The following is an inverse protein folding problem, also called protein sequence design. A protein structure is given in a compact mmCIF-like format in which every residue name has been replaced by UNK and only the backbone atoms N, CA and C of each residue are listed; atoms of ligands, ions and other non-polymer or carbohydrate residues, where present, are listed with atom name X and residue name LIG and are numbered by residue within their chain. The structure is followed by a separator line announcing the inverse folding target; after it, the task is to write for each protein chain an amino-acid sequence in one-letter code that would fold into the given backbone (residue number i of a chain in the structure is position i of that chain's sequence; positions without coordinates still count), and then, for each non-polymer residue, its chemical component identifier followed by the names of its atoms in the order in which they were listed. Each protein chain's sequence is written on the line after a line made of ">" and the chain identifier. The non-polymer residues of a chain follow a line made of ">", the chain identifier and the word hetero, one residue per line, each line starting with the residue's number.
data_IF_230435956968
#
_entry.id   IF_230435956968
#
_cell.length_a   1.000
_cell.length_b   1.000
_cell.length_c   1.000
_cell.angle_alpha   90.00
_cell.angle_beta   90.00
_cell.angle_gamma   90.00
#
_symmetry.space_group_name_H-M   'P 1'
#
loop_
_entity.id
_entity.type
_entity.pdbx_description
1 polymer ?
#
# COMPACT_ATOMS: atom_id res chain seq x y z
N UNK A 1 -33.44 -9.00 4.62
CA UNK A 1 -33.06 -9.33 3.62
C UNK A 1 -32.29 -9.03 2.91
N UNK A 2 -30.81 -8.54 3.06
CA UNK A 2 -30.25 -8.21 2.30
C UNK A 2 -29.80 -9.28 1.31
N UNK A 3 -29.75 -8.54 -0.05
CA UNK A 3 -29.18 -9.41 -1.67
C UNK A 3 -28.17 -8.83 -1.73
N UNK A 4 -27.08 -10.19 -2.04
CA UNK A 4 -25.57 -10.47 -2.35
C UNK A 4 -25.31 -10.40 -3.79
N UNK A 5 -24.97 -9.83 -4.55
CA UNK A 5 -24.81 -9.85 -6.06
C UNK A 5 -23.11 -9.51 -6.29
N UNK A 6 -22.43 -11.25 -6.59
CA UNK A 6 -21.02 -11.70 -6.87
C UNK A 6 -20.73 -11.91 -7.87
N UNK A 7 -19.17 -12.11 -7.91
CA UNK A 7 -18.98 -12.04 -9.63
C UNK A 7 -19.31 -10.66 -10.21
N UNK A 8 -19.66 -9.92 -9.67
CA UNK A 8 -20.08 -8.54 -10.28
C UNK A 8 -19.37 -7.28 -10.24
N UNK A 9 -19.15 -6.64 -11.50
CA UNK A 9 -17.97 -5.49 -11.18
C UNK A 9 -19.27 -3.87 -11.34
N UNK A 10 -18.57 -3.16 -10.44
CA UNK A 10 -19.48 -1.56 -10.71
C UNK A 10 -18.43 -1.42 -11.57
N UNK A 11 -19.48 -0.60 -12.90
CA UNK A 11 -18.77 -0.29 -13.80
C UNK A 11 -18.86 1.43 -13.65
N UNK A 12 -20.22 1.99 -13.01
CA UNK A 12 -20.41 3.45 -13.26
C UNK A 12 -21.28 3.84 -12.38
N UNK A 13 -21.79 4.92 -11.34
CA UNK A 13 -22.69 5.38 -10.73
C UNK A 13 -22.97 6.45 -11.44
N UNK A 14 -24.16 6.84 -12.24
CA UNK A 14 -24.79 8.06 -12.61
C UNK A 14 -25.21 8.55 -11.50
N UNK A 15 -25.96 9.89 -11.78
CA UNK A 15 -26.76 10.51 -10.75
C UNK A 15 -27.51 11.92 -11.98
N UNK A 16 -28.97 11.33 -12.00
CA UNK A 16 -30.29 11.99 -12.31
C UNK A 16 -31.17 12.45 -11.40
N UNK A 17 -31.42 13.81 -11.31
CA UNK A 17 -31.81 14.55 -9.77
C UNK A 17 -33.59 14.14 -10.48
N UNK A 18 -33.57 14.04 -12.07
CA UNK A 18 -35.33 14.26 -12.52
C UNK A 18 -35.60 13.06 -12.14
N UNK A 19 -34.85 11.82 -11.26
CA UNK A 19 -35.41 10.39 -11.04
C UNK A 19 -35.76 10.46 -9.06
N UNK A 20 -36.12 11.40 -8.60
CA UNK A 20 -36.33 11.24 -7.99
C UNK A 20 -37.36 10.37 -7.11
N UNK A 21 -37.50 9.53 -5.92
CA UNK A 21 -36.39 8.97 -4.90
C UNK A 21 -35.17 8.91 -5.38
N UNK A 22 -35.34 7.98 -6.69
CA UNK A 22 -34.19 6.77 -6.79
C UNK A 22 -33.28 7.44 -8.05
N UNK A 23 -33.04 8.87 -7.80
CA UNK A 23 -31.94 9.57 -8.05
C UNK A 23 -30.35 8.45 -9.24
N UNK A 24 -30.05 7.65 -8.55
CA UNK A 24 -28.75 6.84 -8.68
C UNK A 24 -29.22 5.54 -9.53
N UNK A 25 -28.10 5.61 -10.03
CA UNK A 25 -28.19 3.99 -11.41
C UNK A 25 -27.01 4.00 -11.09
N UNK A 26 -26.67 2.56 -10.66
CA UNK A 26 -25.28 1.76 -10.27
C UNK A 26 -25.76 0.90 -11.52
N UNK A 27 -24.67 1.07 -12.68
CA UNK A 27 -24.15 0.15 -13.76
C UNK A 27 -23.14 -1.37 -13.37
N UNK A 28 -23.36 -1.98 -13.81
CA UNK A 28 -22.99 -3.15 -13.24
C UNK A 28 -22.71 -4.28 -14.44
N UNK A 29 -21.65 -5.02 -14.22
CA UNK A 29 -21.22 -5.98 -15.28
C UNK A 29 -21.23 -7.27 -14.61
N UNK A 30 -22.17 -8.36 -14.76
CA UNK A 30 -21.73 -9.30 -14.40
C UNK A 30 -22.00 -10.61 -15.33
N UNK A 31 -21.08 -11.87 -15.05
CA UNK A 31 -20.66 -13.01 -16.20
C UNK A 31 -22.03 -13.26 -16.90
N UNK A 32 -22.80 -14.01 -15.90
CA UNK A 32 -24.44 -14.73 -16.10
C UNK A 32 -25.25 -13.73 -16.70
N UNK A 33 -25.38 -12.81 -16.01
CA UNK A 33 -26.54 -11.59 -16.16
C UNK A 33 -25.98 -10.45 -17.35
N UNK A 34 -25.17 -10.16 -17.99
CA UNK A 34 -24.56 -9.24 -18.71
C UNK A 34 -24.79 -7.49 -18.04
N UNK A 35 -25.25 -6.68 -18.69
CA UNK A 35 -24.99 -5.45 -17.87
C UNK A 35 -25.81 -5.51 -17.19
N UNK A 36 -26.03 -5.16 -15.84
CA UNK A 36 -27.38 -5.03 -14.72
C UNK A 36 -27.19 -3.25 -14.83
N UNK A 37 -28.89 -2.84 -14.56
CA UNK A 37 -29.20 -1.16 -13.98
C UNK A 37 -29.53 -1.45 -12.59
N UNK A 38 -29.09 -0.68 -11.79
CA UNK A 38 -29.56 -0.85 -10.14
C UNK A 38 -30.11 0.47 -9.70
N UNK A 39 -30.80 0.60 -9.31
CA UNK A 39 -31.71 2.10 -9.57
C UNK A 39 -32.15 2.44 -7.92
N UNK A 40 -31.42 3.21 -7.03
CA UNK A 40 -31.20 3.91 -5.69
C UNK A 40 -31.65 4.51 -5.46
N UNK A 41 -31.76 5.11 -4.10
CA UNK A 41 -31.82 6.86 -3.42
C UNK A 41 -30.10 6.80 -2.82
N UNK A 42 -29.46 5.39 -2.17
CA UNK A 42 -28.15 5.83 -1.50
C UNK A 42 -27.23 4.94 -2.07
N UNK A 43 -25.83 5.11 -2.55
CA UNK A 43 -24.72 4.59 -2.59
C UNK A 43 -23.77 3.88 -1.64
N UNK A 44 -23.73 3.30 -1.04
CA UNK A 44 -22.24 3.45 -0.17
C UNK A 44 -21.03 2.19 -0.91
N UNK A 45 -20.25 3.62 -0.57
CA UNK A 45 -18.56 2.91 -0.94
C UNK A 45 -18.10 2.27 0.06
N UNK A 46 -17.89 1.13 -0.46
CA UNK A 46 -17.06 -0.17 0.82
C UNK A 46 -16.03 -0.48 -0.25
N UNK A 47 -15.02 0.01 -1.01
CA UNK A 47 -14.45 -0.42 -1.74
C UNK A 47 -12.80 -0.70 -1.65
N UNK A 48 -12.72 -0.80 -0.32
CA UNK A 48 -11.31 -0.68 -0.01
C UNK A 48 -10.58 0.72 -0.50
N UNK A 49 -8.68 0.61 -0.70
CA UNK A 49 -8.03 1.95 -1.55
C UNK A 49 -7.28 1.36 -1.91
N UNK A 50 -6.57 2.30 -3.23
CA UNK A 50 -6.10 2.00 -3.64
C UNK A 50 -4.48 2.36 -2.92
N UNK A 51 -3.42 1.14 -3.32
CA UNK A 51 -2.14 1.56 -2.46
C UNK A 51 -1.24 2.63 -3.64
N UNK A 52 -0.64 3.58 -3.21
CA UNK A 52 0.17 4.47 -3.74
C UNK A 52 1.55 3.61 -4.30
N UNK A 53 1.50 3.51 -5.39
CA UNK A 53 2.72 2.81 -6.13
C UNK A 53 3.91 4.00 -5.96
N UNK A 54 5.04 3.34 -6.65
CA UNK A 54 6.43 4.15 -6.92
C UNK A 54 6.22 5.58 -7.62
N UNK A 55 5.45 5.88 -8.94
CA UNK A 55 5.03 6.65 -9.63
C UNK A 55 4.27 7.79 -8.67
N UNK A 56 3.15 7.11 -7.84
CA UNK A 56 2.34 8.21 -7.21
C UNK A 56 3.45 8.55 -6.19
N UNK A 57 4.38 8.11 -5.53
CA UNK A 57 5.33 8.21 -4.67
C UNK A 57 6.70 9.84 -5.58
N UNK A 58 6.59 9.42 -6.70
CA UNK A 58 7.82 9.96 -7.50
C UNK A 58 9.24 10.12 -6.84
N UNK A 59 9.60 8.70 -5.91
CA UNK A 59 10.68 8.31 -5.50
C UNK A 59 11.81 8.17 -6.77
N UNK A 60 12.95 8.88 -6.90
CA UNK A 60 14.42 8.87 -7.44
C UNK A 60 15.06 7.33 -7.71
N UNK A 61 15.66 7.21 -8.80
CA UNK A 61 16.45 6.13 -8.81
C UNK A 61 16.36 5.33 -10.37
N UNK A 62 16.56 4.58 -10.07
CA UNK A 62 16.72 3.14 -10.97
C UNK A 62 15.09 2.76 -10.95
N UNK A 63 15.14 1.60 -12.23
CA UNK A 63 13.50 1.22 -12.42
C UNK A 63 14.17 -0.55 -12.25
N UNK A 64 14.92 -1.04 -11.12
CA UNK A 64 15.34 -2.67 -10.95
C UNK A 64 13.91 -3.32 -10.92
N UNK A 65 14.00 -5.01 -10.98
CA UNK A 65 13.22 -6.04 -10.47
C UNK A 65 13.32 -5.67 -8.89
N UNK A 66 12.14 -5.60 -7.61
CA UNK A 66 12.45 -5.66 -6.54
C UNK A 66 11.33 -4.52 -6.00
N UNK A 67 10.90 -4.02 -6.64
CA UNK A 67 9.95 -2.66 -6.04
C UNK A 67 8.42 -3.16 -5.87
N UNK A 68 7.98 -3.31 -4.49
CA UNK A 68 6.27 -4.03 -4.70
C UNK A 68 5.61 -2.91 -4.57
N UNK A 69 4.52 -2.74 -4.19
CA UNK A 69 3.53 -2.44 -3.24
C UNK A 69 3.77 -3.21 -2.23
N UNK A 70 2.91 -2.84 -1.02
CA UNK A 70 2.51 -3.26 0.08
C UNK A 70 1.54 -5.00 0.17
N UNK A 71 0.45 -4.57 -0.66
CA UNK A 71 -0.55 -4.89 -1.21
C UNK A 71 0.01 -6.26 -2.32
N UNK A 72 0.70 -6.05 -3.01
CA UNK A 72 1.00 -7.19 -4.36
C UNK A 72 2.32 -7.43 -3.00
N UNK A 73 3.61 -6.96 -2.41
CA UNK A 73 3.79 -8.39 -1.57
C UNK A 73 3.02 -9.42 -0.43
N UNK A 74 1.74 -9.10 -0.18
CA UNK A 74 0.93 -9.59 0.31
C UNK A 74 0.28 -10.61 -0.10
N UNK A 75 0.02 -10.04 -1.50
CA UNK A 75 -0.75 -11.00 -2.58
C UNK A 75 0.54 -12.72 -2.66
N UNK A 76 1.82 -11.61 -2.87
CA UNK A 76 3.01 -12.91 -3.29
C UNK A 76 3.13 -13.59 -2.39
N UNK A 77 3.13 -13.49 -1.08
CA UNK A 77 3.45 -14.07 0.35
C UNK A 77 2.10 -15.22 0.75
N UNK A 78 0.87 -14.30 0.43
CA UNK A 78 -0.41 -15.02 1.28
C UNK A 78 -1.18 -16.45 0.67
N UNK A 79 -0.69 -15.60 -1.40
CA UNK A 79 -1.54 -16.38 -2.09
C UNK A 79 -0.48 -17.60 -3.04
N UNK A 80 0.45 -16.81 -3.23
CA UNK A 80 1.28 -17.16 -4.45
C UNK A 80 2.45 -18.52 -3.78
N UNK A 81 2.69 -18.05 -2.29
CA UNK A 81 3.62 -18.52 -1.60
C UNK A 81 4.72 -18.09 -2.20
N UNK A 82 5.38 -16.62 -2.00
CA UNK A 82 6.64 -16.58 -3.30
C UNK A 82 6.77 -15.51 -2.19
N UNK A 83 8.43 -15.33 -1.87
CA UNK A 83 8.99 -14.34 -1.34
C UNK A 83 9.51 -13.39 -1.96
N UNK A 84 9.26 -11.72 -2.42
CA UNK A 84 9.27 -11.28 -3.09
C UNK A 84 10.72 -10.51 -2.86
N UNK A 85 11.56 -11.15 -1.89
CA UNK A 85 12.83 -10.01 -1.23
C UNK A 85 13.45 -11.31 0.10
N UNK A 86 14.48 -11.21 0.42
CA UNK A 86 15.10 -11.38 1.66
C UNK A 86 15.39 -10.23 2.17
N UNK A 87 15.95 -9.22 1.77
CA UNK A 87 16.14 -7.85 2.55
C UNK A 87 15.42 -7.31 2.17
N UNK A 88 14.56 -6.06 3.55
CA UNK A 88 13.23 -5.75 2.62
C UNK A 88 13.49 -4.15 3.66
N UNK A 89 13.04 -3.18 3.19
CA UNK A 89 12.73 -1.83 3.38
C UNK A 89 11.63 -1.43 3.23
N UNK A 90 10.82 -1.15 4.15
CA UNK A 90 9.80 -0.62 3.65
C UNK A 90 9.36 0.78 4.03
N UNK A 91 8.61 1.05 3.05
CA UNK A 91 8.91 2.55 2.85
C UNK A 91 7.33 3.06 3.34
N UNK A 92 6.51 3.81 4.18
CA UNK A 92 5.15 3.67 5.23
C UNK A 92 4.91 3.05 6.29
N UNK A 93 4.15 3.81 7.27
CA UNK A 93 4.06 3.27 8.62
C UNK A 93 2.82 2.96 8.97
N UNK A 94 1.94 2.72 7.57
CA UNK A 94 0.67 2.70 7.83
C UNK A 94 0.41 0.84 7.82
N UNK A 95 -0.91 0.61 8.70
CA UNK A 95 -1.23 -0.97 9.16
C UNK A 95 -0.48 -2.34 7.90
N UNK A 96 -1.27 -1.53 6.73
CA UNK A 96 -0.76 -2.34 5.73
C UNK A 96 0.84 -2.92 5.73
N UNK A 97 1.50 -1.88 5.69
CA UNK A 97 3.04 -1.89 5.72
C UNK A 97 3.40 -2.40 7.45
N UNK A 98 3.09 -2.23 8.11
CA UNK A 98 3.52 -2.83 9.22
C UNK A 98 3.05 -4.69 9.40
N UNK A 99 1.65 -4.81 9.10
CA UNK A 99 1.57 -6.05 8.93
C UNK A 99 2.35 -7.47 7.86
N UNK A 100 2.74 -6.07 6.89
CA UNK A 100 3.46 -6.95 5.91
C UNK A 100 4.92 -6.97 6.01
N UNK A 101 5.64 -6.00 7.02
CA UNK A 101 7.01 -6.26 7.79
C UNK A 101 6.89 -7.29 9.12
N UNK A 102 5.92 -7.69 9.55
CA UNK A 102 5.90 -9.07 10.49
C UNK A 102 5.82 -10.39 9.26
N UNK A 103 4.74 -10.03 8.47
CA UNK A 103 4.53 -11.31 7.93
C UNK A 103 5.80 -11.67 7.18
N UNK A 104 6.61 -11.11 5.97
CA UNK A 104 7.79 -11.23 5.73
C UNK A 104 9.32 -11.71 6.56
N UNK A 105 8.75 -10.74 8.03
CA UNK A 105 9.99 -11.56 9.07
C UNK A 105 9.49 -12.82 9.22
N UNK A 106 8.35 -13.44 9.34
CA UNK A 106 7.94 -14.74 9.44
C UNK A 106 7.91 -15.54 8.92
N UNK A 107 8.16 -15.31 7.62
CA UNK A 107 8.64 -16.34 6.32
C UNK A 107 10.15 -16.23 6.04
N UNK A 108 10.88 -15.43 6.67
CA UNK A 108 12.26 -15.51 7.02
C UNK A 108 13.07 -14.44 5.97
N UNK A 109 11.79 -13.15 6.32
CA UNK A 109 13.13 -12.27 5.53
C UNK A 109 13.36 -11.48 6.19
N UNK A 110 14.76 -10.49 6.01
CA UNK A 110 14.66 -9.58 7.04
C UNK A 110 14.48 -8.35 6.51
N UNK A 111 14.11 -7.87 7.39
CA UNK A 111 13.51 -6.69 7.28
C UNK A 111 14.31 -5.57 8.20
N UNK A 112 14.74 -4.66 7.52
CA UNK A 112 16.19 -4.08 7.89
C UNK A 112 15.56 -2.63 8.48
N UNK A 113 14.41 -2.09 8.25
CA UNK A 113 13.52 -1.31 8.86
C UNK A 113 12.24 -0.61 8.19
N UNK A 114 11.28 0.15 8.91
CA UNK A 114 10.33 1.25 8.09
C UNK A 114 10.70 2.16 8.17
N UNK A 115 10.29 2.85 6.97
CA UNK A 115 10.74 4.40 7.09
C UNK A 115 9.66 4.87 7.01
N UNK A 116 9.17 6.38 7.74
CA UNK A 116 8.02 6.52 7.79
C UNK A 116 8.08 8.52 7.49
N UNK A 117 7.58 9.20 6.59
CA UNK A 117 7.99 10.45 6.09
C UNK A 117 7.24 11.16 7.49
N UNK A 118 5.72 10.97 8.31
CA UNK A 118 5.81 11.86 9.10
C UNK A 118 6.51 11.87 10.42
N UNK A 119 6.42 12.51 11.45
CA UNK A 119 6.93 12.28 12.72
C UNK A 119 6.33 11.10 13.69
N UNK A 120 5.35 10.61 12.80
CA UNK A 120 4.84 9.52 13.98
C UNK A 120 4.30 8.38 12.92
N UNK A 121 3.89 7.29 13.36
CA UNK A 121 3.31 6.22 12.89
C UNK A 121 1.88 6.48 12.61
N UNK A 122 1.50 6.25 11.05
CA UNK A 122 -0.19 6.04 11.11
C UNK A 122 -0.63 4.78 11.52
N UNK A 123 -0.52 3.93 11.56
CA UNK A 123 -0.49 2.35 11.61
C UNK A 123 -1.38 2.45 13.36
N UNK A 124 -2.10 1.38 13.84
CA UNK A 124 -2.78 1.15 14.97
C UNK A 124 -1.54 1.10 15.88
N UNK A 125 -1.88 1.73 17.11
CA UNK A 125 -0.84 1.20 17.91
C UNK A 125 -0.23 -0.48 18.45
N UNK A 126 -1.65 -1.10 18.72
CA UNK A 126 -1.01 -2.54 18.29
C UNK A 126 -0.47 -3.22 17.65
N UNK A 127 -0.25 -2.77 16.24
CA UNK A 127 0.05 -3.33 15.08
C UNK A 127 1.37 -2.56 15.08
N UNK A 128 1.86 -1.34 15.58
CA UNK A 128 3.25 -1.21 15.99
C UNK A 128 3.81 -2.10 16.91
N UNK A 129 3.23 -2.19 18.30
CA UNK A 129 3.62 -3.22 19.29
C UNK A 129 3.98 -4.67 18.67
N UNK A 130 3.04 -5.13 18.08
CA UNK A 130 2.91 -6.58 17.45
C UNK A 130 4.22 -6.89 16.22
N UNK A 131 3.92 -5.58 15.81
CA UNK A 131 4.57 -5.99 13.81
C UNK A 131 6.19 -5.14 14.06
N UNK A 132 6.43 -4.81 15.18
CA UNK A 132 7.72 -3.34 14.79
C UNK A 132 8.86 -3.87 16.25
N UNK A 133 7.73 -3.91 17.54
CA UNK A 133 8.52 -3.84 18.74
C UNK A 133 8.50 -5.14 19.22
N UNK A 134 7.83 -5.90 18.62
CA UNK A 134 8.45 -7.17 19.63
C UNK A 134 9.32 -8.09 18.30
N UNK A 135 9.20 -7.40 17.33
CA UNK A 135 10.36 -8.30 16.21
C UNK A 135 11.79 -7.28 15.80
N UNK A 136 11.93 -6.80 17.07
CA UNK A 136 13.04 -5.44 17.21
C UNK A 136 12.96 -4.90 15.85
N UNK A 137 11.79 -4.41 15.02
CA UNK A 137 12.20 -4.25 13.47
C UNK A 137 12.44 -2.33 13.55
N UNK A 138 13.43 -2.04 13.11
CA UNK A 138 13.73 -0.18 13.47
C UNK A 138 12.51 0.71 12.52
N UNK A 139 11.91 1.31 13.39
CA UNK A 139 10.96 2.23 12.65
C UNK A 139 11.82 4.03 12.53
N UNK A 140 12.25 4.29 11.92
CA UNK A 140 12.64 5.95 10.69
C UNK A 140 11.23 6.55 10.62
N UNK A 141 11.23 7.18 11.90
CA UNK A 141 10.53 8.69 11.45
C UNK A 141 11.19 9.63 10.87
N UNK A 142 10.01 11.04 10.06
CA UNK A 142 10.61 12.00 9.32
C UNK A 142 11.85 11.73 8.35
N UNK A 143 11.66 10.10 7.79
CA UNK A 143 12.45 9.73 7.06
C UNK A 143 11.83 9.13 5.92
N UNK A 144 12.53 9.30 4.80
CA UNK A 144 11.72 9.00 3.20
C UNK A 144 13.00 8.25 2.60
N UNK A 145 12.70 7.50 1.49
CA UNK A 145 14.25 6.73 0.37
C UNK A 145 14.10 8.34 -0.71
N UNK A 146 14.92 8.87 -0.62
CA UNK A 146 16.03 9.61 -1.68
C UNK A 146 16.23 8.71 -3.10
N UNK A 147 16.84 7.32 -3.24
CA UNK A 147 17.49 7.04 -3.91
C UNK A 147 17.07 5.73 -4.31
N UNK A 148 16.55 4.95 -5.03
CA UNK A 148 16.69 3.50 -5.26
C UNK A 148 18.19 3.12 -6.52
N UNK A 149 18.98 1.87 -6.10
CA UNK A 149 19.87 2.10 -6.37
C UNK A 149 19.85 0.29 -7.12
N UNK A 150 20.58 -0.40 -8.44
CA UNK A 150 20.15 -1.36 -8.69
C UNK A 150 19.94 -0.86 -10.22
N UNK A 151 20.81 -2.07 -11.41
CA UNK A 151 19.67 -2.05 -12.74
C UNK A 151 18.81 -3.17 -12.97
N UNK A 152 19.05 -4.12 -12.79
CA UNK A 152 18.59 -5.61 -13.07
C UNK A 152 17.17 -5.92 -12.02
N UNK A 153 18.02 -6.02 -11.04
CA UNK A 153 17.52 -5.77 -9.53
C UNK A 153 17.86 -4.56 -8.35
N UNK A 154 17.27 -4.77 -7.46
CA UNK A 154 17.56 -3.61 -6.41
C UNK A 154 18.55 -4.64 -5.51
N UNK A 155 19.39 -3.42 -5.26
CA UNK A 155 20.62 -3.69 -5.11
C UNK A 155 20.72 -2.70 -3.18
N UNK A 156 19.80 -1.80 -3.53
CA UNK A 156 19.31 -0.85 -2.53
C UNK A 156 18.92 0.49 -2.27
N UNK A 157 19.10 0.97 -1.22
CA UNK A 157 18.06 2.32 -1.45
C UNK A 157 19.14 3.31 -0.40
N UNK A 158 18.92 4.86 -0.79
CA UNK A 158 19.42 5.87 -0.02
C UNK A 158 18.39 6.70 0.47
N UNK A 159 18.27 6.29 1.91
CA UNK A 159 17.43 6.83 2.57
C UNK A 159 17.72 8.31 2.87
N UNK A 160 16.92 9.21 3.77
CA UNK A 160 17.36 10.38 4.25
C UNK A 160 16.28 11.22 5.28
N UNK A 161 16.84 11.78 6.47
CA UNK A 161 15.80 12.69 7.15
C UNK A 161 14.68 13.63 6.33
N UNK A 162 13.95 14.26 6.69
CA UNK A 162 13.25 15.18 6.14
C UNK A 162 13.22 16.33 7.43
N UNK A 163 12.64 17.44 6.72
CA UNK A 163 12.14 18.85 7.63
C UNK A 163 10.44 18.45 8.14
N UNK A 164 10.35 19.78 8.39
CA UNK A 164 8.99 19.52 8.73
C UNK A 164 7.92 19.79 7.32
N UNK A 165 8.44 20.24 6.35
CA UNK A 165 8.21 20.17 5.10
C UNK A 165 8.24 19.13 4.21
N UNK A 166 8.54 18.33 4.80
CA UNK A 166 8.68 16.78 4.82
C UNK A 166 10.03 16.96 2.82
N UNK A 167 10.74 18.03 3.28
CA UNK A 167 11.98 18.31 1.58
C UNK A 167 13.33 17.24 2.84
N UNK A 168 13.95 16.42 1.89
CA UNK A 168 15.20 16.16 2.64
C UNK A 168 15.73 16.77 3.17
N UNK A 169 16.82 16.35 3.88
CA UNK A 169 18.06 17.04 4.78
C UNK A 169 19.23 16.59 4.02
N UNK A 170 20.33 17.71 3.74
CA UNK A 170 21.01 17.37 3.60
C UNK A 170 22.34 16.53 4.36
N UNK A 171 23.62 15.87 4.08
CA UNK A 171 23.80 15.52 4.55
C UNK A 171 23.47 14.25 5.63
N UNK A 172 22.41 13.90 5.67
CA UNK A 172 21.81 13.01 6.36
C UNK A 172 21.41 11.71 5.77
N UNK A 173 21.63 11.51 4.48
CA UNK A 173 22.14 10.63 3.17
C UNK A 173 22.24 9.13 3.71
N UNK A 174 21.86 8.14 4.07
CA UNK A 174 22.30 7.31 4.25
C UNK A 174 22.17 5.49 3.17
N UNK A 175 22.86 5.12 2.59
CA UNK A 175 22.77 3.80 1.91
C UNK A 175 22.40 2.53 2.67
N UNK A 176 21.24 1.69 2.19
CA UNK A 176 20.71 0.47 3.04
C UNK A 176 20.76 -0.43 1.79
N UNK A 177 21.57 -1.42 1.79
CA UNK A 177 21.14 -2.56 0.89
C UNK A 177 20.08 -3.36 1.46
N UNK A 178 19.63 -3.37 0.03
CA UNK A 178 17.89 -4.36 0.26
C UNK A 178 17.90 -5.27 -1.10
#
# INVERSE_FOLDING_TARGET
>A
QIESVTGTMVLEIRQDPQNAPYDKTVFCLSPSEGVLELRCRSVILSMGCRERVRGNLKTPGTRPVGIYSAGLAQRLVNLEGVMPGKKVVILGSGDIGLIMARRMTWEGAEVKMVCEIMPYSAGLARNIQQCLIDLNIPLHLSTTIVNIHGRDRLEGVTIARVDEKRNPIPGTEQYVEC
#
